data_IF_706054046460
#
_entry.id   IF_706054046460
#
_cell.length_a   1.000
_cell.length_b   1.000
_cell.length_c   1.000
_cell.angle_alpha   90.00
_cell.angle_beta   90.00
_cell.angle_gamma   90.00
#
_symmetry.space_group_name_H-M   'P 1'
#
loop_
_entity.id
_entity.type
_entity.pdbx_description
1 polymer ?
#
# COMPACT_ATOMS: atom_id res chain seq x y z
N UNK A 1 34.67 12.98 0.32
CA UNK A 1 33.34 13.45 -0.31
C UNK A 1 33.00 11.58 0.44
N UNK A 2 31.80 11.75 1.37
CA UNK A 2 30.91 10.61 1.61
C UNK A 2 30.00 9.74 0.31
N UNK A 3 30.70 8.66 -0.16
CA UNK A 3 29.79 8.12 -0.93
C UNK A 3 28.56 7.70 -0.36
N UNK A 4 27.34 8.07 -1.38
CA UNK A 4 26.16 7.36 -0.89
C UNK A 4 25.74 6.44 -2.31
N UNK A 5 25.05 5.65 -1.82
CA UNK A 5 23.59 4.37 -2.18
C UNK A 5 23.06 5.07 -2.87
N UNK A 6 23.04 5.06 -4.55
CA UNK A 6 22.35 5.46 -5.15
C UNK A 6 20.93 4.85 -5.54
N UNK A 7 20.90 3.70 -4.93
CA UNK A 7 19.81 2.58 -4.85
C UNK A 7 18.48 3.01 -3.64
N UNK A 8 19.50 3.43 -2.58
CA UNK A 8 18.70 3.42 -1.40
C UNK A 8 18.63 5.13 -1.31
N UNK A 9 19.04 5.99 -2.17
CA UNK A 9 18.16 7.46 -1.87
C UNK A 9 17.57 7.70 -2.91
N UNK A 10 17.24 6.80 -4.09
CA UNK A 10 16.07 6.61 -5.11
C UNK A 10 15.27 6.25 -4.39
N UNK A 11 15.32 4.92 -4.01
CA UNK A 11 14.55 4.32 -3.21
C UNK A 11 13.28 5.24 -2.21
N UNK A 12 14.05 6.21 -1.42
CA UNK A 12 13.45 7.05 -0.75
C UNK A 12 12.83 8.24 -1.44
N UNK A 13 13.34 8.74 -2.25
CA UNK A 13 12.84 9.73 -3.20
C UNK A 13 11.26 9.12 -3.58
N UNK A 14 11.14 7.76 -4.26
CA UNK A 14 10.24 7.39 -4.80
C UNK A 14 9.52 7.12 -3.68
N UNK A 15 9.68 6.71 -2.79
CA UNK A 15 8.37 6.23 -1.67
C UNK A 15 7.60 7.77 -1.13
N UNK A 16 8.69 8.41 -0.54
CA UNK A 16 8.29 9.79 -0.93
C UNK A 16 7.17 10.22 -1.61
N UNK A 17 7.36 10.43 -2.91
CA UNK A 17 6.64 11.17 -3.78
C UNK A 17 5.05 9.68 -4.29
N UNK A 18 5.32 8.40 -4.12
CA UNK A 18 4.28 7.94 -4.37
C UNK A 18 3.44 8.29 -3.24
N UNK A 19 4.32 8.05 -1.93
CA UNK A 19 3.25 7.94 -0.57
C UNK A 19 2.47 9.40 -0.89
N UNK A 20 3.14 10.45 -1.10
CA UNK A 20 2.43 11.62 -1.11
C UNK A 20 1.57 11.87 -2.35
N UNK A 21 1.40 11.14 -3.58
CA UNK A 21 0.27 11.48 -4.48
C UNK A 21 -1.01 10.11 -3.67
N UNK A 22 -0.40 9.17 -3.50
CA UNK A 22 -1.83 8.31 -3.00
C UNK A 22 -2.06 8.61 -1.72
N UNK A 23 -1.90 9.10 -0.61
CA UNK A 23 -2.20 9.21 0.97
C UNK A 23 -2.14 10.52 0.90
N UNK A 24 -1.92 11.01 0.39
CA UNK A 24 -1.35 13.00 0.51
C UNK A 24 -0.63 13.32 1.87
N UNK A 25 0.43 11.96 2.65
CA UNK A 25 1.09 12.48 3.46
C UNK A 25 2.49 11.58 3.32
N UNK A 26 3.62 12.34 3.90
CA UNK A 26 5.12 12.12 3.64
C UNK A 26 5.04 11.20 5.16
N UNK A 27 5.85 9.83 4.72
CA UNK A 27 5.94 9.10 6.04
C UNK A 27 7.75 8.97 6.11
N UNK A 28 8.59 9.91 5.90
CA UNK A 28 9.81 10.04 6.30
C UNK A 28 10.18 11.73 6.66
N UNK A 29 10.17 12.25 7.50
CA UNK A 29 10.50 13.43 7.70
C UNK A 29 12.02 13.93 7.45
N UNK A 30 11.81 15.15 7.83
CA UNK A 30 13.07 16.26 7.35
C UNK A 30 14.54 15.65 8.34
N UNK A 31 14.52 14.40 9.35
CA UNK A 31 14.92 13.76 9.70
C UNK A 31 15.82 12.51 9.59
N UNK A 32 14.90 11.97 8.40
CA UNK A 32 15.09 10.98 7.28
C UNK A 32 14.54 9.30 8.27
N UNK A 33 13.25 9.87 9.62
CA UNK A 33 13.03 9.19 10.40
C UNK A 33 11.51 8.69 9.50
N UNK A 34 11.13 6.95 9.48
CA UNK A 34 10.19 6.99 8.89
C UNK A 34 9.00 6.75 10.22
N UNK A 35 7.41 7.09 9.65
CA UNK A 35 6.62 7.31 10.41
C UNK A 35 5.93 5.60 10.26
N UNK A 36 5.55 5.20 11.39
CA UNK A 36 4.87 4.09 11.63
C UNK A 36 3.64 3.05 10.48
N UNK A 37 3.30 3.97 10.42
CA UNK A 37 2.28 3.76 9.15
C UNK A 37 2.75 3.80 8.10
N UNK A 38 4.39 4.32 7.50
CA UNK A 38 5.09 3.68 6.47
C UNK A 38 5.69 2.77 6.68
N UNK A 39 6.41 2.54 7.76
CA UNK A 39 7.23 1.44 8.15
C UNK A 39 6.28 0.13 7.59
N UNK A 40 4.96 0.15 8.03
CA UNK A 40 4.06 -0.76 7.85
C UNK A 40 4.01 -1.24 6.76
N UNK A 41 3.42 -0.29 5.66
CA UNK A 41 3.13 -0.10 4.40
C UNK A 41 4.36 -0.52 3.48
N UNK A 42 5.53 -0.02 4.03
CA UNK A 42 7.06 -1.13 3.23
C UNK A 42 6.88 -2.04 3.73
N UNK A 43 6.59 -2.80 4.69
CA UNK A 43 6.79 -4.25 4.70
C UNK A 43 5.69 -4.97 4.16
N UNK A 44 4.48 -4.43 4.00
CA UNK A 44 3.40 -4.67 3.12
C UNK A 44 3.97 -5.06 1.64
N UNK A 45 4.27 -4.26 0.84
CA UNK A 45 4.98 -4.08 -0.38
C UNK A 45 6.36 -5.04 0.02
N UNK A 46 6.99 -5.30 0.77
CA UNK A 46 7.81 -6.14 0.65
C UNK A 46 7.59 -7.40 0.50
N UNK A 47 6.93 -7.42 1.33
CA UNK A 47 6.22 -8.72 1.71
C UNK A 47 5.61 -9.37 0.87
N UNK A 48 4.50 -8.75 0.32
CA UNK A 48 3.48 -8.70 -1.73
C UNK A 48 4.45 -9.08 -2.38
N UNK A 49 5.60 -8.49 -2.27
CA UNK A 49 6.67 -9.04 -3.75
C UNK A 49 7.69 -10.27 -3.20
N UNK A 50 7.42 -10.75 -2.02
CA UNK A 50 7.98 -12.02 -1.49
C UNK A 50 6.93 -12.99 -2.25
N UNK A 51 5.48 -12.83 -2.08
CA UNK A 51 4.48 -13.47 -1.75
C UNK A 51 4.71 -14.06 -3.94
N UNK A 52 4.22 -12.99 -4.19
CA UNK A 52 4.26 -12.44 -5.75
C UNK A 52 5.30 -13.50 -6.19
N UNK A 53 6.41 -13.06 -5.92
CA UNK A 53 7.68 -14.01 -6.69
C UNK A 53 8.00 -15.36 -6.02
N UNK A 54 6.99 -16.09 -5.36
CA UNK A 54 7.07 -17.61 -5.21
C UNK A 54 5.83 -18.17 -6.25
N UNK A 55 4.93 -17.27 -6.57
CA UNK A 55 4.40 -17.72 -7.73
C UNK A 55 4.06 -18.40 -9.35
N UNK A 56 5.57 -18.17 -9.66
CA UNK A 56 5.73 -17.76 -11.02
C UNK A 56 5.72 -19.36 -12.17
N UNK A 57 5.35 -20.28 -11.56
CA UNK A 57 5.11 -21.41 -11.99
C UNK A 57 4.38 -22.85 -12.12
N UNK A 58 3.89 -22.09 -10.98
CA UNK A 58 2.34 -23.28 -10.66
C UNK A 58 0.97 -23.04 -11.12
N UNK A 59 1.20 -21.37 -11.36
CA UNK A 59 -0.15 -20.93 -12.25
C UNK A 59 0.19 -21.11 -13.63
N UNK A 60 1.17 -20.93 -14.31
CA UNK A 60 0.79 -21.33 -15.70
C UNK A 60 0.98 -22.69 -16.19
N UNK A 61 1.78 -23.63 -15.24
CA UNK A 61 1.47 -24.60 -15.35
C UNK A 61 0.83 -25.71 -14.50
N UNK A 62 -0.57 -26.41 -14.94
CA UNK A 62 -1.55 -26.78 -14.07
C UNK A 62 -0.91 -28.11 -13.37
N UNK A 63 -0.02 -28.84 -14.01
CA UNK A 63 0.03 -29.77 -13.68
C UNK A 63 1.55 -29.85 -12.62
N UNK A 64 2.55 -28.69 -12.42
CA UNK A 64 3.27 -28.18 -11.27
C UNK A 64 2.44 -27.54 -10.55
N UNK A 65 1.23 -27.36 -9.95
CA UNK A 65 0.71 -26.87 -8.64
C UNK A 65 1.06 -28.07 -7.46
N UNK A 66 0.94 -28.91 -7.80
CA UNK A 66 1.52 -29.76 -6.47
C UNK A 66 2.73 -29.73 -6.30
N UNK A 67 4.09 -29.14 -7.16
CA UNK A 67 5.14 -28.85 -6.27
C UNK A 67 5.51 -27.29 -6.12
N UNK A 68 4.59 -26.55 -5.88
CA UNK A 68 4.32 -25.11 -5.48
C UNK A 68 3.02 -25.08 -4.60
N UNK A 69 3.32 -25.70 -3.53
CA UNK A 69 2.00 -25.33 -2.76
C UNK A 69 1.88 -23.79 -1.81
N UNK A 70 0.75 -23.28 -2.41
CA UNK A 70 0.15 -22.11 -2.72
C UNK A 70 0.84 -21.87 -0.55
N UNK A 71 1.08 -20.77 -0.06
CA UNK A 71 1.13 -20.54 0.86
C UNK A 71 -0.28 -19.93 1.59
N UNK A 72 -1.60 -20.39 1.46
CA UNK A 72 -2.48 -19.78 1.71
C UNK A 72 -2.99 -19.12 2.46
N UNK A 73 -2.11 -19.71 3.66
CA UNK A 73 -2.30 -18.54 5.31
C UNK A 73 -0.88 -17.48 4.92
N UNK A 74 -0.57 -17.73 4.41
CA UNK A 74 0.49 -16.53 4.19
C UNK A 74 0.27 -15.35 3.82
N UNK A 75 -0.63 -15.96 2.51
CA UNK A 75 -1.38 -15.08 1.40
C UNK A 75 -2.66 -14.37 2.18
N UNK A 76 -3.04 -15.29 3.05
CA UNK A 76 -4.27 -14.44 3.40
C UNK A 76 -4.08 -13.54 4.76
N UNK A 77 -3.13 -13.99 5.47
CA UNK A 77 -2.79 -12.87 7.13
C UNK A 77 -2.01 -11.45 6.39
N UNK A 78 -1.65 -12.16 4.87
CA UNK A 78 -0.84 -10.92 3.96
C UNK A 78 -1.86 -9.54 3.56
N UNK A 79 -2.91 -10.28 3.35
CA UNK A 79 -4.14 -9.43 2.70
C UNK A 79 -4.52 -9.00 3.97
N UNK A 80 -5.10 -9.27 5.38
CA UNK A 80 -5.64 -8.77 6.48
C UNK A 80 -4.74 -7.87 6.92
N UNK A 81 -3.35 -7.92 7.06
CA UNK A 81 -2.50 -6.77 7.45
C UNK A 81 -2.52 -5.65 6.10
N UNK A 82 -2.62 -6.10 4.82
CA UNK A 82 -2.71 -5.09 3.86
C UNK A 82 -4.32 -4.01 4.25
N UNK A 83 -5.16 -5.02 4.57
CA UNK A 83 -6.87 -4.33 4.49
C UNK A 83 -6.80 -3.52 5.58
N UNK A 84 -6.18 -3.71 6.61
CA UNK A 84 -6.24 -3.14 8.12
C UNK A 84 -5.95 -2.00 7.96
N UNK A 85 -4.42 -1.88 7.42
CA UNK A 85 -3.66 -0.75 7.31
C UNK A 85 -4.50 0.53 6.11
N UNK A 86 -5.08 -0.06 5.20
CA UNK A 86 -5.99 0.32 4.05
C UNK A 86 -7.42 0.94 4.37
N UNK A 87 -8.06 0.67 5.47
CA UNK A 87 -8.93 1.01 6.14
C UNK A 87 -8.13 2.51 7.18
N UNK A 88 -7.54 1.77 7.90
CA UNK A 88 -7.05 3.04 8.97
C UNK A 88 -6.51 4.33 8.54
N UNK A 89 -6.22 4.35 7.06
CA UNK A 89 -5.97 5.09 5.95
C UNK A 89 -7.48 5.99 5.58
N UNK A 90 -8.01 5.36 5.07
CA UNK A 90 -9.32 5.78 4.62
C UNK A 90 -10.29 6.84 5.56
N UNK A 91 -10.16 5.46 7.23
CA UNK A 91 -10.70 6.38 8.45
C UNK A 91 -10.26 7.49 9.04
N UNK A 92 -9.21 7.73 8.40
CA UNK A 92 -7.97 9.19 8.73
C UNK A 92 -8.35 10.10 8.22
N UNK A 93 -8.58 9.95 6.80
CA UNK A 93 -9.08 10.69 5.47
C UNK A 93 -10.35 10.92 5.85
N UNK A 94 -11.54 10.01 6.24
CA UNK A 94 -12.51 10.55 6.16
C UNK A 94 -12.67 11.54 7.39
N UNK A 95 -12.60 11.58 8.02
CA UNK A 95 -12.18 12.29 9.58
C UNK A 95 -11.59 14.03 9.05
N UNK A 96 -10.62 13.71 8.41
CA UNK A 96 -9.88 14.77 8.38
C UNK A 96 -10.73 15.95 7.63
N UNK A 97 -11.34 15.24 6.19
CA UNK A 97 -12.26 15.88 5.74
C UNK A 97 -13.81 16.23 6.71
N UNK A 98 -14.25 15.70 7.04
CA UNK A 98 -15.17 16.40 8.84
C UNK A 98 -15.16 17.17 9.00
N UNK A 99 -13.28 17.61 9.15
CA UNK A 99 -12.98 18.08 10.41
C UNK A 99 -12.52 19.77 9.49
N UNK A 100 -12.60 19.40 7.47
CA UNK A 100 -11.83 21.11 6.50
C UNK A 100 -12.57 21.08 5.79
N UNK A 101 -13.65 20.27 5.92
CA UNK A 101 -14.75 20.60 4.92
C UNK A 101 -15.10 20.50 4.03
N UNK A 102 -13.68 19.49 3.05
CA UNK A 102 -13.47 19.36 1.80
C UNK A 102 -12.86 18.21 1.57
N UNK A 103 -12.93 17.63 0.07
CA UNK A 103 -11.69 16.64 0.10
C UNK A 103 -10.44 17.83 -0.85
N UNK A 104 -9.17 16.94 -0.91
CA UNK A 104 -8.15 17.02 -0.80
C UNK A 104 -8.19 16.26 -2.29
N UNK A 105 -6.33 16.73 -3.26
CA UNK A 105 -5.68 16.54 -4.25
C UNK A 105 -5.02 15.22 -3.88
N UNK A 106 -5.16 13.97 -3.60
CA UNK A 106 -4.53 12.60 -3.56
C UNK A 106 -5.26 11.53 -3.73
N UNK A 107 -4.94 10.81 -4.24
CA UNK A 107 -5.88 9.38 -4.75
C UNK A 107 -6.65 8.75 -3.82
N UNK A 108 -6.68 8.41 -2.39
CA UNK A 108 -7.51 7.47 -1.80
C UNK A 108 -8.63 8.70 -1.45
N UNK A 109 -8.61 10.13 -1.53
CA UNK A 109 -9.21 11.29 -2.05
C UNK A 109 -10.34 10.96 -2.79
N UNK A 110 -9.90 10.74 -3.78
CA UNK A 110 -10.51 10.78 -4.66
C UNK A 110 -11.37 9.51 -4.65
N UNK A 111 -10.76 8.30 -4.31
CA UNK A 111 -11.41 6.78 -4.11
C UNK A 111 -12.87 7.22 -3.23
N UNK A 112 -12.32 7.80 -2.28
CA UNK A 112 -13.62 8.36 -1.41
C UNK A 112 -14.38 9.33 -1.96
N UNK A 113 -14.45 10.04 -2.81
CA UNK A 113 -15.19 10.73 -3.68
C UNK A 113 -15.95 9.62 -4.56
N UNK A 114 -15.14 9.11 -4.80
CA UNK A 114 -15.90 8.13 -6.11
C UNK A 114 -16.77 7.08 -5.53
N UNK A 115 -16.76 6.86 -4.00
CA UNK A 115 -16.88 5.85 -3.22
C UNK A 115 -18.36 6.31 -2.77
N UNK A 116 -18.86 7.81 -2.41
CA UNK A 116 -19.98 8.55 -2.41
C UNK A 116 -20.65 8.79 -3.20
N UNK A 117 -20.18 9.19 -5.06
CA UNK A 117 -21.01 9.41 -6.09
C UNK A 117 -21.34 8.02 -6.43
N UNK A 118 -20.68 6.47 -6.82
CA UNK A 118 -21.39 5.29 -6.94
C UNK A 118 -21.28 4.66 -6.37
N UNK A 119 -21.36 4.63 -5.31
CA UNK A 119 -21.69 3.71 -3.67
C UNK A 119 -20.88 2.50 -3.87
N UNK A 120 -19.58 2.27 -4.13
CA UNK A 120 -18.23 1.99 -4.46
C UNK A 120 -17.98 0.98 -2.85
N UNK A 121 -17.99 -0.22 -2.71
CA UNK A 121 -17.65 -0.88 -1.58
C UNK A 121 -16.51 -0.83 -0.84
N UNK A 122 -16.04 -0.96 0.28
CA UNK A 122 -15.03 -0.80 0.98
C UNK A 122 -13.92 -1.86 -0.16
N UNK A 123 -13.84 -3.11 -0.42
CA UNK A 123 -13.22 -4.00 -0.57
C UNK A 123 -12.78 -3.15 -2.45
N UNK A 124 -13.71 -2.88 -2.51
CA UNK A 124 -13.51 -1.89 -4.09
C UNK A 124 -12.16 -1.32 -3.90
N UNK A 125 -12.48 -0.07 -2.96
CA UNK A 125 -11.42 0.77 -2.99
C UNK A 125 -10.39 0.29 -2.44
N UNK A 126 -9.73 -0.84 -1.76
CA UNK A 126 -9.31 -1.62 -1.04
C UNK A 126 -8.41 -2.01 -2.21
N UNK A 127 -9.44 -2.50 -3.47
CA UNK A 127 -8.55 -3.54 -4.69
C UNK A 127 -8.50 -2.77 -5.38
N UNK A 128 -8.72 -1.24 -5.76
CA UNK A 128 -7.73 -0.54 -6.76
C UNK A 128 -6.26 0.57 -6.22
N UNK A 129 -5.87 0.46 -4.84
CA UNK A 129 -4.84 1.09 -3.81
C UNK A 129 -3.98 -0.05 -4.53
N UNK A 130 -4.20 -1.36 -5.15
CA UNK A 130 -2.81 -2.41 -4.77
C UNK A 130 -2.65 -3.03 -5.92
#
# INVERSE_FOLDING_TARGET
KKGMVLRTHLGAVAFNNTTRLVFGKRFIDADGKMHPQGLEFKGIVANGLKLGASLPWGEYVPWLRWAFPLEEEAIAKHGDRRDRLTRAIMEEHTLARNKSGGAKQHFVDALLTLQQEYDLSEDTIIGLLW
#
